data_IF_448710953892
#
_entry.id   IF_448710953892
#
_cell.length_a   1.000
_cell.length_b   1.000
_cell.length_c   1.000
_cell.angle_alpha   90.00
_cell.angle_beta   90.00
_cell.angle_gamma   90.00
#
_symmetry.space_group_name_H-M   'P 1'
#
loop_
_entity.id
_entity.type
_entity.pdbx_description
1 polymer ?
#
# COMPACT_ATOMS: atom_id res chain seq x y z
N UNK A 1 26.54 -5.63 23.00
CA UNK A 1 25.43 -5.85 22.73
C UNK A 1 23.99 -5.22 23.15
N UNK A 2 23.84 -5.66 24.29
CA UNK A 2 22.33 -4.97 24.70
C UNK A 2 22.39 -3.51 24.68
N UNK A 3 23.15 -3.13 25.28
CA UNK A 3 22.94 -1.24 24.90
C UNK A 3 23.20 -0.94 23.66
N UNK A 4 23.73 -0.93 22.47
CA UNK A 4 23.60 -0.55 21.50
C UNK A 4 22.29 -0.60 20.79
N UNK A 5 21.90 -1.91 21.12
CA UNK A 5 20.35 -1.92 20.71
C UNK A 5 19.43 -1.32 21.19
N UNK A 6 19.53 -1.30 22.16
CA UNK A 6 18.49 -0.34 22.83
C UNK A 6 18.97 1.16 22.85
N UNK A 7 20.03 1.94 22.51
CA UNK A 7 20.30 2.99 21.94
C UNK A 7 19.68 3.38 20.71
N UNK A 8 19.65 2.24 19.79
CA UNK A 8 19.52 2.43 18.30
C UNK A 8 17.64 2.28 18.36
N UNK A 9 17.13 1.32 19.27
CA UNK A 9 15.60 1.53 18.94
C UNK A 9 14.92 2.54 19.35
N UNK A 10 15.55 3.25 20.75
CA UNK A 10 14.85 4.58 21.19
C UNK A 10 15.57 5.65 20.67
N UNK A 11 16.92 5.68 20.03
CA UNK A 11 16.55 6.63 18.54
C UNK A 11 15.89 6.21 17.44
N UNK A 12 15.58 5.48 16.77
CA UNK A 12 14.89 5.09 15.97
C UNK A 12 12.95 5.46 16.39
N UNK A 13 12.23 5.55 17.55
CA UNK A 13 10.90 5.38 18.05
C UNK A 13 11.02 7.08 17.79
N UNK A 14 12.29 7.59 18.45
CA UNK A 14 12.10 9.03 18.62
C UNK A 14 12.17 9.99 17.62
N UNK A 15 13.02 9.45 16.57
CA UNK A 15 12.72 10.23 15.24
C UNK A 15 11.77 9.87 14.55
N UNK A 16 11.29 8.81 14.38
CA UNK A 16 10.27 8.72 13.74
C UNK A 16 9.06 9.43 14.29
N UNK A 17 8.88 9.65 15.89
CA UNK A 17 7.69 10.02 16.24
C UNK A 17 7.88 11.33 15.40
N UNK A 18 9.08 12.53 15.99
CA UNK A 18 9.53 13.48 15.59
C UNK A 18 9.40 13.74 14.08
N UNK A 19 8.79 12.87 13.03
CA UNK A 19 8.48 13.24 11.93
C UNK A 19 7.54 14.04 11.20
N UNK A 20 6.43 13.87 12.59
CA UNK A 20 5.35 14.68 12.69
C UNK A 20 5.79 16.38 12.51
N UNK A 21 6.81 16.57 12.95
CA UNK A 21 7.19 17.95 13.51
C UNK A 21 7.64 18.50 12.03
N UNK A 22 7.98 17.79 11.08
CA UNK A 22 8.33 18.41 10.03
C UNK A 22 7.40 17.75 8.24
N UNK A 23 5.98 18.09 9.14
CA UNK A 23 5.54 17.29 7.97
C UNK A 23 4.51 18.39 7.12
N UNK A 24 4.24 19.67 7.97
CA UNK A 24 4.08 21.07 7.28
C UNK A 24 4.76 21.56 5.80
N UNK A 25 4.30 21.13 4.83
CA UNK A 25 5.62 21.58 3.49
C UNK A 25 5.15 22.63 2.91
N UNK A 26 4.34 23.41 3.48
CA UNK A 26 4.09 24.97 3.23
C UNK A 26 5.42 25.37 3.47
N UNK A 27 6.17 25.09 4.26
CA UNK A 27 7.50 25.65 4.63
C UNK A 27 8.41 25.07 4.17
N UNK A 28 9.51 25.70 3.61
CA UNK A 28 10.61 25.76 2.71
C UNK A 28 11.67 24.86 3.08
N UNK A 29 12.03 24.88 4.63
CA UNK A 29 12.98 24.05 5.69
C UNK A 29 12.67 22.46 5.68
N UNK A 30 11.20 22.52 5.61
CA UNK A 30 10.52 21.38 6.37
C UNK A 30 10.69 20.03 5.74
N UNK A 31 10.69 19.67 4.21
CA UNK A 31 10.99 18.49 3.42
C UNK A 31 12.67 18.48 3.91
N UNK A 32 14.01 19.32 4.23
CA UNK A 32 14.76 19.10 4.16
C UNK A 32 14.77 18.51 6.18
N UNK A 33 14.29 18.82 6.96
CA UNK A 33 14.10 18.35 7.84
C UNK A 33 13.56 17.27 8.04
N UNK A 34 12.25 16.65 7.21
CA UNK A 34 11.71 15.31 7.17
C UNK A 34 12.74 14.50 6.04
N UNK A 35 13.26 14.80 5.12
CA UNK A 35 14.11 14.06 4.56
C UNK A 35 15.55 13.33 5.85
N UNK A 36 15.89 14.46 6.26
CA UNK A 36 17.01 13.78 7.54
C UNK A 36 16.55 13.50 8.85
N UNK A 37 15.51 13.74 9.01
CA UNK A 37 15.04 12.89 10.12
C UNK A 37 14.69 11.41 9.76
N UNK A 38 14.37 11.48 8.51
CA UNK A 38 14.20 9.77 8.13
C UNK A 38 15.23 9.09 7.63
N UNK A 39 16.64 9.77 7.05
CA UNK A 39 17.57 9.19 6.61
C UNK A 39 18.09 8.46 8.43
N UNK A 40 17.87 9.32 9.22
CA UNK A 40 18.81 9.29 10.85
C UNK A 40 17.69 8.33 11.59
N UNK A 41 16.49 8.04 11.04
CA UNK A 41 15.22 7.35 11.57
C UNK A 41 16.00 5.56 10.59
N UNK A 42 16.08 5.62 9.59
CA UNK A 42 16.12 4.29 8.53
C UNK A 42 17.94 3.78 9.16
N UNK A 43 18.94 4.66 9.31
CA UNK A 43 20.14 4.51 10.35
C UNK A 43 19.79 3.27 11.22
N UNK A 44 18.95 4.22 12.40
CA UNK A 44 18.89 4.13 13.74
C UNK A 44 17.99 2.86 13.60
N UNK A 45 17.17 2.62 12.44
CA UNK A 45 16.66 0.96 11.96
C UNK A 45 17.45 -0.20 12.05
N UNK A 46 18.43 0.12 11.02
CA UNK A 46 19.26 -0.68 10.33
C UNK A 46 20.46 -0.95 11.28
N UNK A 47 20.79 -0.64 12.63
CA UNK A 47 21.23 -0.70 13.60
C UNK A 47 20.65 -1.56 14.40
N UNK A 48 18.81 -1.05 15.38
CA UNK A 48 17.94 -1.55 16.01
C UNK A 48 17.78 -3.38 15.16
N UNK A 49 17.36 -3.36 13.79
CA UNK A 49 17.24 -4.53 13.54
C UNK A 49 18.40 -5.84 13.04
N UNK A 50 19.91 -5.06 13.11
CA UNK A 50 20.93 -6.17 13.17
C UNK A 50 21.07 -6.22 14.35
N UNK A 51 21.09 -5.49 15.49
CA UNK A 51 21.52 -6.13 16.89
C UNK A 51 20.63 -7.04 17.02
N UNK A 52 19.55 -6.99 16.87
CA UNK A 52 17.68 -7.58 17.33
C UNK A 52 18.83 -9.23 16.90
N UNK A 53 19.19 -9.46 15.78
CA UNK A 53 19.49 -10.91 15.28
C UNK A 53 20.33 -11.65 16.89
N UNK A 54 20.79 -10.71 17.39
CA UNK A 54 21.43 -11.46 18.89
C UNK A 54 20.70 -11.83 20.02
N UNK A 55 19.35 -11.01 19.93
CA UNK A 55 18.66 -11.79 20.46
C UNK A 55 17.96 -12.46 20.67
N UNK A 56 17.82 -13.71 22.52
CA UNK A 56 17.13 -14.63 21.70
C UNK A 56 15.87 -14.94 22.44
N UNK A 57 14.43 -15.43 22.24
CA UNK A 57 13.53 -15.27 22.92
C UNK A 57 12.56 -13.91 22.72
N UNK A 58 13.27 -13.25 21.66
CA UNK A 58 12.44 -11.87 22.13
C UNK A 58 11.29 -11.23 21.22
N UNK A 59 10.23 -12.42 21.27
CA UNK A 59 8.78 -12.25 20.27
C UNK A 59 8.04 -11.10 21.47
N UNK A 60 7.92 -10.84 22.61
CA UNK A 60 7.69 -9.25 23.42
C UNK A 60 7.58 -8.38 22.64
N UNK A 61 9.12 -8.13 22.57
CA UNK A 61 10.33 -7.03 21.82
C UNK A 61 9.67 -6.72 20.49
N UNK A 62 9.76 -7.55 19.88
CA UNK A 62 9.52 -7.93 18.37
C UNK A 62 7.64 -7.04 17.99
N UNK A 63 7.02 -7.87 18.81
CA UNK A 63 5.45 -6.90 18.84
C UNK A 63 5.43 -5.79 19.51
N UNK A 64 6.22 -5.27 20.67
CA UNK A 64 6.40 -4.38 21.47
C UNK A 64 6.48 -2.82 19.85
N UNK A 65 7.58 -3.11 19.75
CA UNK A 65 8.22 -2.26 18.78
C UNK A 65 6.78 -2.30 17.48
N UNK A 66 6.89 -3.20 16.73
CA UNK A 66 5.90 -3.04 15.66
C UNK A 66 5.21 -2.06 16.09
N UNK A 67 3.95 -2.49 16.74
CA UNK A 67 2.68 -1.82 17.19
C UNK A 67 3.43 -0.31 17.87
N UNK A 68 4.35 -0.54 18.39
CA UNK A 68 4.55 1.04 19.07
C UNK A 68 4.72 2.01 17.69
N UNK A 69 5.58 1.44 16.43
CA UNK A 69 5.80 2.27 15.28
C UNK A 69 5.10 2.46 14.79
N UNK A 70 3.60 1.33 14.63
CA UNK A 70 2.22 1.67 13.82
C UNK A 70 1.59 2.94 14.76
N UNK A 71 1.40 3.30 16.16
CA UNK A 71 0.67 4.09 16.84
C UNK A 71 1.38 5.02 16.93
N UNK A 72 3.03 5.51 16.86
CA UNK A 72 3.86 6.66 16.40
C UNK A 72 3.48 7.11 14.75
N UNK A 73 3.11 6.64 14.33
CA UNK A 73 2.75 6.65 12.79
C UNK A 73 1.52 7.47 12.69
N UNK A 74 0.37 6.91 13.40
CA UNK A 74 -1.54 7.15 13.47
C UNK A 74 -1.31 8.89 13.29
N UNK A 75 -0.26 9.75 14.57
CA UNK A 75 -0.65 10.99 14.25
C UNK A 75 -0.42 12.15 13.39
N UNK A 76 0.77 10.99 12.63
CA UNK A 76 1.16 11.59 10.82
C UNK A 76 0.21 12.30 9.95
N UNK A 77 0.25 13.05 9.40
CA UNK A 77 -0.39 13.27 8.21
C UNK A 77 -0.80 12.12 7.17
N UNK A 78 -1.96 12.17 6.89
CA UNK A 78 -2.78 10.87 5.79
C UNK A 78 -2.20 11.19 4.40
N UNK A 79 -1.75 10.14 3.93
CA UNK A 79 -2.01 11.07 1.93
C UNK A 79 -3.09 11.74 1.51
N UNK A 80 -2.76 12.45 0.54
CA UNK A 80 -3.92 13.37 0.23
C UNK A 80 -4.87 12.15 -0.64
N UNK A 81 -3.96 11.15 -1.33
CA UNK A 81 -5.07 9.85 -2.11
C UNK A 81 -6.24 9.13 -1.17
N UNK A 82 -5.96 9.55 -0.11
CA UNK A 82 -7.37 9.07 1.20
C UNK A 82 -8.76 9.88 0.22
N UNK A 83 -8.70 10.78 0.35
CA UNK A 83 -9.43 11.74 0.08
C UNK A 83 -10.13 11.69 -1.05
N UNK A 84 -9.36 10.81 -2.65
CA UNK A 84 -9.24 10.43 -3.55
C UNK A 84 -10.02 8.95 -3.01
N UNK A 85 -9.78 8.33 -2.68
CA UNK A 85 -10.92 7.08 -2.47
C UNK A 85 -11.52 7.28 -1.67
N UNK A 86 -11.84 8.26 -0.83
CA UNK A 86 -13.26 8.80 -0.16
C UNK A 86 -13.85 9.05 -1.71
N UNK A 87 -13.58 10.11 -2.15
CA UNK A 87 -14.40 10.69 -3.17
C UNK A 87 -14.68 9.37 -4.22
N UNK A 88 -13.84 8.73 -4.70
CA UNK A 88 -14.50 7.66 -5.45
C UNK A 88 -15.56 6.71 -5.26
N UNK A 89 -15.46 6.52 -3.63
CA UNK A 89 -16.43 5.63 -2.99
C UNK A 89 -17.70 6.34 -3.20
N UNK A 90 -17.98 7.50 -2.70
CA UNK A 90 -19.05 8.33 -2.92
C UNK A 90 -19.95 8.40 -4.27
N UNK A 91 -18.94 8.84 -5.24
CA UNK A 91 -19.38 8.74 -6.69
C UNK A 91 -20.38 7.21 -6.77
N UNK A 92 -19.18 6.20 -6.79
CA UNK A 92 -20.11 4.89 -6.90
C UNK A 92 -21.30 4.70 -6.15
N UNK A 93 -21.25 4.52 -4.81
CA UNK A 93 -22.66 4.76 -3.54
C UNK A 93 -23.57 5.46 -3.79
N UNK A 94 -23.62 6.71 -4.60
CA UNK A 94 -24.63 7.46 -5.35
C UNK A 94 -24.69 6.88 -7.12
N UNK A 95 -24.69 5.93 -7.56
CA UNK A 95 -24.67 5.10 -8.52
C UNK A 95 -24.15 5.58 -10.07
N UNK A 96 -22.91 6.48 -9.81
CA UNK A 96 -22.04 6.99 -10.98
C UNK A 96 -20.95 5.40 -10.71
N UNK A 97 -20.46 5.97 -12.01
CA UNK A 97 -19.20 5.23 -12.31
C UNK A 97 -17.95 5.86 -12.32
N UNK A 98 -16.87 5.73 -11.56
CA UNK A 98 -15.89 7.00 -11.11
C UNK A 98 -15.11 6.76 -12.51
N UNK A 99 -15.18 6.03 -13.46
CA UNK A 99 -14.46 6.26 -14.73
C UNK A 99 -15.24 7.07 -15.76
N UNK A 100 -16.20 7.77 -15.48
CA UNK A 100 -17.16 8.57 -16.13
C UNK A 100 -17.23 10.20 -15.38
N UNK A 101 -17.33 10.32 -14.37
CA UNK A 101 -17.59 11.08 -13.24
C UNK A 101 -16.73 11.60 -12.60
N UNK A 102 -16.02 12.58 -12.77
CA UNK A 102 -14.90 13.06 -11.75
C UNK A 102 -15.21 13.41 -10.43
N UNK A 103 -14.53 13.82 -9.31
CA UNK A 103 -15.19 14.53 -8.20
C UNK A 103 -15.74 15.88 -8.05
N UNK A 104 -15.34 16.44 -8.76
CA UNK A 104 -15.62 18.09 -8.95
C UNK A 104 -17.31 18.21 -9.88
N UNK A 105 -17.89 17.15 -10.30
CA UNK A 105 -18.82 16.85 -11.39
C UNK A 105 -20.17 17.56 -10.87
N UNK A 106 -20.67 18.20 -11.54
CA UNK A 106 -21.44 18.71 -11.21
C UNK A 106 -23.01 17.49 -10.59
N UNK A 107 -22.98 16.81 -11.10
CA UNK A 107 -23.93 15.33 -10.70
C UNK A 107 -23.61 15.07 -9.39
N UNK A 108 -22.57 15.05 -8.48
CA UNK A 108 -22.18 14.84 -7.56
C UNK A 108 -22.12 15.52 -6.53
N UNK A 109 -22.49 17.32 -6.81
CA UNK A 109 -22.07 18.11 -6.41
C UNK A 109 -22.66 17.97 -4.81
N UNK A 110 -21.86 18.71 -3.78
CA UNK A 110 -22.38 18.60 -2.28
C UNK A 110 -22.56 17.23 -1.57
N UNK A 111 -22.26 16.27 -2.41
CA UNK A 111 -22.21 14.81 -2.09
C UNK A 111 -20.50 14.64 -1.73
N UNK A 112 -19.62 15.30 -1.85
CA UNK A 112 -18.41 14.50 -1.22
C UNK A 112 -17.46 15.67 0.32
N UNK A 113 -17.91 14.89 1.19
CA UNK A 113 -17.59 15.77 2.03
C UNK A 113 -16.24 16.91 2.39
N UNK A 114 -15.22 16.49 2.08
CA UNK A 114 -13.78 17.64 1.51
C UNK A 114 -13.58 17.62 0.07
N UNK A 115 -14.33 17.74 -0.97
CA UNK A 115 -14.04 17.98 -2.03
C UNK A 115 -12.74 18.63 -2.83
N UNK A 116 -12.39 19.87 -1.51
CA UNK A 116 -10.80 21.11 -2.26
C UNK A 116 -9.66 20.05 -1.49
N UNK A 117 -9.88 18.98 -0.59
CA UNK A 117 -8.70 18.04 -0.19
C UNK A 117 -8.32 16.89 -1.48
N UNK A 118 -9.50 16.46 -2.39
CA UNK A 118 -9.32 15.43 -3.11
C UNK A 118 -8.39 15.95 -4.39
N UNK A 119 -7.44 14.99 -4.58
CA UNK A 119 -6.35 15.58 -5.38
C UNK A 119 -7.08 15.28 -7.07
N UNK A 120 -6.69 16.38 -7.92
CA UNK A 120 -7.23 16.09 -9.19
C UNK A 120 -8.91 15.68 -9.59
N UNK A 121 -9.60 16.73 -8.45
CA UNK A 121 -10.71 16.01 -8.44
C UNK A 121 -11.54 16.70 -9.72
N UNK A 122 -10.98 17.22 -11.39
CA UNK A 122 -11.59 17.55 -12.74
C UNK A 122 -11.16 16.04 -13.26
N UNK A 123 -10.81 15.04 -12.99
CA UNK A 123 -10.68 13.74 -13.40
C UNK A 123 -11.05 12.49 -13.10
N UNK A 124 -11.56 12.26 -14.11
CA UNK A 124 -11.96 10.28 -13.41
C UNK A 124 -11.36 10.02 -12.89
N UNK A 125 -11.35 8.73 -12.13
CA UNK A 125 -10.61 7.85 -11.37
C UNK A 125 -9.30 7.10 -12.48
N UNK A 126 -8.42 7.22 -11.96
CA UNK A 126 -6.72 6.37 -12.47
C UNK A 126 -6.94 4.85 -11.68
N UNK A 127 -7.76 4.62 -10.72
CA UNK A 127 -7.38 3.40 -10.13
C UNK A 127 -7.89 2.15 -10.59
N UNK A 128 -7.11 0.80 -10.00
CA UNK A 128 -7.68 -0.38 -10.81
C UNK A 128 -9.16 -0.60 -10.44
N UNK A 129 -9.70 -1.13 -11.16
CA UNK A 129 -11.27 -1.53 -10.78
C UNK A 129 -11.50 -2.28 -9.52
N UNK A 130 -10.64 -3.20 -9.14
CA UNK A 130 -10.42 -3.54 -7.75
C UNK A 130 -10.04 -2.83 -6.18
N UNK A 131 -9.20 -1.85 -6.93
CA UNK A 131 -9.00 -0.53 -5.62
C UNK A 131 -10.57 0.45 -5.61
N UNK A 132 -11.05 0.10 -7.06
CA UNK A 132 -12.60 0.96 -6.66
C UNK A 132 -13.34 0.19 -5.84
N UNK A 133 -13.43 -0.68 -5.86
CA UNK A 133 -14.50 -1.92 -5.47
C UNK A 133 -14.04 -1.96 -3.94
N UNK A 134 -12.99 -1.72 -2.98
CA UNK A 134 -12.45 -1.29 -2.11
C UNK A 134 -13.14 0.36 -1.59
N UNK A 135 -12.94 1.43 -2.62
CA UNK A 135 -13.09 2.38 -1.99
C UNK A 135 -14.59 2.78 -1.71
N UNK A 136 -15.70 1.92 -2.65
CA UNK A 136 -16.64 1.91 -2.47
C UNK A 136 -17.46 0.98 -0.98
N UNK A 137 -16.76 0.13 -0.65
CA UNK A 137 -16.97 -0.57 0.25
C UNK A 137 -16.49 0.02 1.67
N UNK A 138 -15.67 1.08 1.73
CA UNK A 138 -15.36 2.37 2.76
C UNK A 138 -16.05 3.40 2.85
N UNK A 139 -16.80 3.49 3.99
CA UNK A 139 -17.43 5.11 4.14
C UNK A 139 -16.42 6.30 4.13
N UNK A 140 -17.41 7.17 3.34
CA UNK A 140 -16.44 8.49 3.55
C UNK A 140 -16.68 8.88 4.84
N UNK A 141 -15.58 9.38 5.52
CA UNK A 141 -15.69 10.50 6.87
C UNK A 141 -14.97 11.30 7.08
N UNK A 142 -15.10 12.42 7.83
CA UNK A 142 -14.40 13.87 8.03
C UNK A 142 -13.03 13.43 8.37
N UNK A 143 -12.07 12.65 8.63
CA UNK A 143 -10.91 12.15 8.91
C UNK A 143 -10.20 10.74 8.30
N UNK A 144 -9.25 10.49 7.93
CA UNK A 144 -9.09 9.51 7.59
C UNK A 144 -8.22 8.17 8.84
N UNK A 145 -8.91 8.32 10.02
CA UNK A 145 -8.63 7.05 11.02
C UNK A 145 -9.00 5.86 10.31
N UNK A 146 -10.43 5.59 9.88
CA UNK A 146 -10.99 4.42 9.43
C UNK A 146 -10.24 3.57 8.63
N UNK A 147 -9.24 4.39 7.34
CA UNK A 147 -8.81 3.78 6.16
C UNK A 147 -7.21 3.74 6.74
N UNK A 148 -6.62 4.71 7.82
CA UNK A 148 -5.57 4.14 8.39
C UNK A 148 -5.74 2.92 9.47
N UNK A 149 -6.76 2.49 9.91
CA UNK A 149 -7.17 1.30 10.76
C UNK A 149 -7.10 -0.07 9.93
N UNK A 150 -8.00 0.50 9.03
CA UNK A 150 -8.20 -0.92 7.25
C UNK A 150 -7.12 -1.09 7.07
N UNK A 151 -5.78 -0.23 6.66
CA UNK A 151 -5.05 -0.54 6.06
C UNK A 151 -3.90 -1.05 7.13
N UNK A 152 -4.04 -0.81 8.02
CA UNK A 152 -2.98 -0.96 9.14
C UNK A 152 -3.14 -2.03 9.79
N UNK A 153 -4.54 -2.33 9.59
CA UNK A 153 -4.94 -3.92 10.22
C UNK A 153 -4.01 -5.00 8.95
N UNK A 154 -4.43 -4.62 7.86
CA UNK A 154 -3.75 -5.35 6.41
C UNK A 154 -2.51 -5.54 6.68
N UNK A 155 -1.48 -4.79 6.75
CA UNK A 155 0.15 -4.49 7.62
C UNK A 155 0.56 -5.54 8.92
N UNK A 156 -0.53 -5.43 9.70
CA UNK A 156 0.22 -5.91 10.92
C UNK A 156 -0.47 -7.36 10.95
N UNK A 157 -1.02 -8.05 9.78
CA UNK A 157 -1.56 -9.14 9.51
C UNK A 157 -0.86 -9.64 8.30
N UNK A 158 -0.13 -9.14 7.70
CA UNK A 158 0.58 -9.65 6.10
C UNK A 158 1.88 -9.80 7.84
N UNK A 159 2.28 -8.44 8.74
CA UNK A 159 3.60 -9.57 9.53
C UNK A 159 3.27 -10.16 10.52
N UNK A 160 2.32 -10.67 10.81
CA UNK A 160 1.88 -12.05 11.18
C UNK A 160 1.78 -13.28 10.78
N UNK A 161 1.55 -13.05 9.35
CA UNK A 161 1.66 -14.19 8.51
C UNK A 161 3.29 -14.07 7.83
N UNK A 162 3.91 -13.50 7.58
CA UNK A 162 5.55 -13.16 7.43
C UNK A 162 6.53 -14.11 9.06
N UNK A 163 5.82 -13.65 9.89
CA UNK A 163 6.45 -14.63 10.96
C UNK A 163 5.90 -15.96 10.98
N UNK A 164 5.20 -16.42 10.23
CA UNK A 164 4.77 -17.83 10.18
C UNK A 164 5.74 -18.58 8.89
N UNK A 165 6.29 -17.83 7.57
CA UNK A 165 6.95 -18.44 6.80
C UNK A 165 8.39 -17.82 7.00
N UNK A 166 9.04 -16.86 7.76
CA UNK A 166 10.13 -17.14 8.47
C UNK A 166 10.70 -16.39 9.88
N UNK A 167 12.15 -16.54 10.39
CA UNK A 167 12.08 -16.76 12.08
C UNK A 167 11.91 -15.29 11.94
N UNK A 168 12.48 -14.87 13.05
CA UNK A 168 11.68 -13.69 13.70
C UNK A 168 13.23 -12.11 13.20
N UNK A 169 14.52 -12.92 13.54
CA UNK A 169 15.33 -12.26 12.50
C UNK A 169 15.16 -11.47 11.37
N UNK A 170 14.96 -12.21 10.24
CA UNK A 170 14.29 -11.89 9.12
C UNK A 170 13.25 -10.99 9.20
N UNK A 171 12.39 -11.19 9.44
CA UNK A 171 11.00 -10.29 9.82
C UNK A 171 11.18 -9.45 10.27
N UNK A 172 11.86 -9.09 11.03
CA UNK A 172 12.04 -7.80 11.62
C UNK A 172 12.73 -6.59 10.48
N UNK A 173 13.43 -6.68 9.65
CA UNK A 173 13.41 -6.19 8.44
C UNK A 173 12.33 -5.40 7.71
N UNK A 174 11.49 -6.22 7.84
CA UNK A 174 9.52 -5.65 7.09
C UNK A 174 9.40 -5.03 8.51
N UNK A 175 8.95 -5.26 9.63
CA UNK A 175 7.89 -5.12 10.38
C UNK A 175 8.69 -4.18 11.25
N UNK A 176 9.89 -4.03 11.05
CA UNK A 176 10.77 -2.44 11.89
C UNK A 176 10.85 -1.50 11.08
N UNK A 177 10.91 -1.63 9.76
CA UNK A 177 11.13 -0.49 8.50
C UNK A 177 10.24 0.44 9.20
N UNK A 178 10.39 1.61 8.90
CA UNK A 178 10.17 2.97 8.93
C UNK A 178 9.29 3.86 8.18
N UNK A 179 9.82 3.15 6.61
CA UNK A 179 8.96 3.52 5.81
C UNK A 179 7.97 2.61 5.72
N UNK A 180 7.68 1.18 6.10
CA UNK A 180 6.66 0.34 5.67
C UNK A 180 5.44 0.98 6.84
N UNK A 181 6.04 1.26 7.94
CA UNK A 181 5.00 2.15 9.54
C UNK A 181 4.05 2.99 9.07
N UNK A 182 5.42 4.50 8.62
CA UNK A 182 4.49 5.32 8.16
C UNK A 182 3.63 5.25 6.74
N UNK A 183 4.18 4.74 5.94
CA UNK A 183 3.00 4.19 4.45
C UNK A 183 2.38 3.89 4.46
N UNK A 184 1.71 2.67 5.06
CA UNK A 184 0.83 1.77 5.79
C UNK A 184 -0.37 2.39 6.95
N UNK A 185 0.66 2.70 7.90
CA UNK A 185 -0.63 3.47 8.63
C UNK A 185 -0.48 4.86 9.24
N UNK A 186 0.45 5.30 8.46
CA UNK A 186 0.62 6.86 8.73
C UNK A 186 -0.34 7.45 7.72
N UNK A 187 0.31 7.17 6.54
CA UNK A 187 -0.27 7.93 5.16
C UNK A 187 -1.79 6.85 4.58
N UNK A 188 -1.84 5.87 5.09
CA UNK A 188 -2.80 5.04 4.66
C UNK A 188 -2.92 4.75 3.40
N UNK A 189 -1.75 4.29 2.77
CA UNK A 189 -1.61 3.53 1.65
C UNK A 189 -2.25 2.10 1.67
N UNK A 190 -3.46 1.92 0.66
CA UNK A 190 -4.28 0.41 0.47
C UNK A 190 -3.05 -0.40 0.21
N UNK A 191 -2.03 -0.47 -0.39
CA UNK A 191 -0.95 -1.31 -0.74
C UNK A 191 -0.45 -2.35 0.29
N UNK A 192 -0.60 -1.86 1.19
CA UNK A 192 -0.86 -2.69 2.52
C UNK A 192 -1.78 -4.01 2.31
N UNK A 193 -2.62 -3.61 1.86
CA UNK A 193 -3.74 -5.05 1.11
C UNK A 193 -3.11 -5.82 0.28
N UNK A 194 -2.64 -4.92 -0.41
CA UNK A 194 -1.74 -5.58 -1.59
C UNK A 194 -1.24 -6.55 -1.53
N UNK A 195 0.08 -6.10 -0.56
CA UNK A 195 0.96 -6.57 0.14
C UNK A 195 0.62 -8.01 1.10
N UNK A 196 -0.44 -8.05 1.64
CA UNK A 196 -0.75 -8.82 2.61
C UNK A 196 -1.69 -10.36 1.44
N UNK A 197 -1.85 -10.06 0.38
CA UNK A 197 -2.42 -11.09 -0.12
C UNK A 197 -1.37 -11.50 -0.81
N UNK A 198 -0.46 -10.61 -1.39
CA UNK A 198 1.06 -10.95 -1.64
C UNK A 198 1.38 -11.83 -0.51
N UNK A 199 2.18 -12.00 0.45
CA UNK A 199 2.43 -12.41 1.88
C UNK A 199 1.59 -14.45 2.13
N UNK A 200 -0.05 -13.32 1.65
CA UNK A 200 -0.59 -15.06 2.21
C UNK A 200 -0.85 -15.53 0.54
N UNK A 201 -0.43 -15.16 -0.80
CA UNK A 201 0.28 -15.92 -1.73
C UNK A 201 1.32 -16.89 -1.56
N UNK A 202 2.48 -15.95 -0.78
CA UNK A 202 3.36 -17.02 -0.71
C UNK A 202 3.03 -18.18 0.37
N UNK A 203 2.66 -17.94 1.49
CA UNK A 203 1.97 -18.76 2.32
C UNK A 203 1.02 -19.68 2.15
N UNK A 204 0.44 -19.38 1.43
CA UNK A 204 -0.22 -20.79 0.28
C UNK A 204 0.23 -22.19 -0.63
N UNK A 205 1.15 -21.05 -1.06
CA UNK A 205 2.04 -21.72 -2.29
C UNK A 205 3.31 -22.60 -1.17
N UNK A 206 3.97 -21.64 -0.17
CA UNK A 206 4.69 -23.14 0.71
C UNK A 206 4.06 -24.21 1.36
N UNK A 207 2.35 -23.88 1.84
CA UNK A 207 1.93 -24.86 2.63
C UNK A 207 1.52 -25.48 1.54
N UNK A 208 1.45 -25.47 -0.17
CA UNK A 208 0.80 -26.39 -1.07
C UNK A 208 2.02 -27.46 -1.23
N UNK A 209 3.73 -26.89 -1.12
CA UNK A 209 4.93 -27.49 -1.67
C UNK A 209 5.15 -29.10 -0.07
N UNK A 210 4.63 -27.86 1.47
CA UNK A 210 4.81 -28.93 2.55
C UNK A 210 3.62 -30.27 2.60
N UNK A 211 2.67 -29.81 2.13
CA UNK A 211 1.34 -31.01 2.54
C UNK A 211 0.96 -32.05 1.23
N UNK A 212 0.66 -33.39 1.74
CA UNK A 212 0.68 -34.60 0.95
C UNK A 212 -0.92 -34.32 0.75
N UNK A 213 -1.58 -33.98 1.47
CA UNK A 213 -3.46 -33.89 1.97
C UNK A 213 -3.89 -32.51 1.24
N UNK A 214 -4.94 -32.43 1.29
CA UNK A 214 -5.65 -31.21 0.61
C UNK A 214 -5.06 -30.28 -0.25
N UNK A 215 -3.88 -30.37 -1.39
CA UNK A 215 -3.78 -29.48 -2.09
C UNK A 215 -4.19 -28.44 -2.60
N UNK A 216 -5.62 -29.15 -3.20
CA UNK A 216 -6.73 -28.21 -3.72
C UNK A 216 -6.94 -26.76 -2.99
N UNK A 217 -7.23 -26.84 -1.53
CA UNK A 217 -7.34 -26.19 -0.46
C UNK A 217 -6.24 -24.70 -0.92
N UNK A 218 -5.21 -25.32 -0.72
CA UNK A 218 -3.53 -24.27 -0.57
C UNK A 218 -3.56 -23.97 -2.15
N UNK A 219 -3.75 -24.83 -3.38
CA UNK A 219 -3.56 -23.95 -4.20
C UNK A 219 -4.78 -22.53 -5.10
N UNK A 220 -6.13 -23.52 -4.34
CA UNK A 220 -7.12 -22.25 -4.80
C UNK A 220 -7.09 -21.02 -3.33
N UNK A 221 -6.34 -21.18 -2.45
CA UNK A 221 -5.65 -20.07 -1.63
C UNK A 221 -5.17 -19.00 -2.67
N UNK A 222 -3.46 -19.96 -2.83
CA UNK A 222 -3.06 -18.74 -3.87
C UNK A 222 -3.39 -18.16 -4.96
N UNK A 223 -4.11 -18.73 -5.49
CA UNK A 223 -4.95 -18.34 -6.68
C UNK A 223 -5.86 -17.06 -6.42
N UNK A 224 -6.84 -17.27 -5.25
CA UNK A 224 -7.65 -16.28 -4.50
C UNK A 224 -6.71 -15.09 -4.35
N UNK A 225 -5.53 -15.58 -3.41
CA UNK A 225 -4.78 -13.65 -3.08
C UNK A 225 -3.84 -13.70 -4.30
N UNK A 226 -3.87 -14.40 -5.07
CA UNK A 226 -3.08 -13.35 -6.38
C UNK A 226 -4.07 -12.85 -7.08
N UNK A 227 -5.39 -13.22 -7.32
CA UNK A 227 -6.59 -12.52 -8.01
C UNK A 227 -7.27 -11.43 -7.15
N UNK A 228 -6.54 -11.10 -5.86
CA UNK A 228 -6.89 -10.17 -5.18
C UNK A 228 -6.07 -9.01 -5.43
N UNK A 229 -4.67 -9.53 -5.48
CA UNK A 229 -3.24 -8.68 -5.51
C UNK A 229 -3.52 -7.77 -7.14
N UNK A 230 -4.14 -9.04 -7.98
CA UNK A 230 -4.24 -8.41 -9.59
C UNK A 230 -5.28 -7.59 -9.94
N UNK A 231 -6.77 -7.65 -8.97
CA UNK A 231 -7.83 -6.75 -9.16
C UNK A 231 -6.75 -5.34 -8.61
N UNK A 232 -6.62 -5.43 -7.16
CA UNK A 232 -6.21 -4.03 -6.59
C UNK A 232 -4.56 -3.28 -7.47
N UNK A 233 -3.80 -4.49 -7.87
CA UNK A 233 -2.80 -3.52 -8.75
C UNK A 233 -2.48 -4.76 -10.01
N UNK A 234 -2.99 -4.62 -10.89
CA UNK A 234 -2.77 -5.17 -12.43
C UNK A 234 -1.19 -5.48 -12.71
N UNK A 235 -0.49 -4.92 -12.28
CA UNK A 235 1.76 -5.02 -12.40
C UNK A 235 1.60 -6.51 -11.81
N UNK A 236 0.48 -7.14 -10.46
CA UNK A 236 1.10 -8.14 -9.73
C UNK A 236 0.30 -9.57 -10.85
N UNK A 237 0.13 -9.23 -12.11
CA UNK A 237 0.12 -10.40 -12.88
C UNK A 237 1.56 -11.12 -13.14
N UNK A 238 2.56 -10.03 -13.32
CA UNK A 238 3.86 -10.59 -13.50
C UNK A 238 3.86 -12.24 -12.29
N UNK A 239 3.81 -12.44 -11.10
CA UNK A 239 3.09 -13.39 -10.23
C UNK A 239 2.60 -14.58 -10.97
N UNK A 240 1.76 -14.27 -11.84
CA UNK A 240 1.32 -15.85 -12.29
C UNK A 240 1.97 -16.76 -12.94
N UNK A 241 3.23 -16.21 -13.54
CA UNK A 241 4.49 -17.23 -14.14
C UNK A 241 5.28 -18.34 -13.19
N UNK A 242 5.57 -17.09 -11.73
CA UNK A 242 6.37 -18.29 -10.66
C UNK A 242 5.12 -19.22 -10.48
N UNK A 243 4.01 -18.61 -10.28
CA UNK A 243 2.77 -19.65 -9.12
C UNK A 243 2.59 -20.26 -10.30
N UNK A 244 2.60 -20.74 -11.55
CA UNK A 244 1.97 -21.04 -12.57
C UNK A 244 3.05 -22.82 -12.55
N UNK A 245 4.39 -22.48 -11.91
CA UNK A 245 5.42 -23.23 -12.08
C UNK A 245 5.43 -24.15 -10.47
N UNK A 246 4.83 -23.39 -9.71
CA UNK A 246 5.15 -23.53 -8.29
C UNK A 246 3.86 -24.50 -8.20
N UNK A 247 2.47 -24.32 -8.66
CA UNK A 247 1.39 -25.58 -8.47
C UNK A 247 1.49 -26.59 -9.34
N UNK A 248 2.16 -26.28 -10.42
CA UNK A 248 2.02 -27.75 -11.39
C UNK A 248 1.14 -27.84 -12.06
N UNK A 249 0.36 -29.28 -11.53
CA UNK A 249 -0.61 -29.96 -12.30
C UNK A 249 -2.12 -29.07 -11.77
N UNK A 250 -2.15 -28.30 -10.48
CA UNK A 250 -3.05 -27.73 -9.69
C UNK A 250 -2.82 -25.85 -10.28
N UNK A 251 -1.82 -25.55 -11.11
CA UNK A 251 -2.39 -24.68 -11.93
C UNK A 251 -3.40 -24.11 -12.70
N UNK A 252 -4.28 -24.81 -13.19
CA UNK A 252 -5.83 -25.07 -13.33
C UNK A 252 -6.45 -24.07 -11.81
N UNK A 253 -6.23 -24.05 -10.87
CA UNK A 253 -6.53 -22.80 -9.99
C UNK A 253 -5.93 -21.93 -9.96
N UNK A 254 -5.49 -21.19 -10.44
CA UNK A 254 -5.24 -19.69 -11.22
C UNK A 254 -6.02 -18.98 -12.40
N UNK A 255 -6.85 -20.05 -13.00
CA UNK A 255 -8.06 -19.74 -13.13
C UNK A 255 -9.18 -18.81 -12.40
N UNK A 256 -9.16 -19.12 -11.20
CA UNK A 256 -9.74 -18.11 -10.02
C UNK A 256 -9.14 -16.93 -10.26
N UNK A 257 -8.13 -16.49 -10.02
CA UNK A 257 -6.96 -15.83 -10.13
C UNK A 257 -7.65 -14.58 -11.12
N UNK A 258 -7.56 -15.12 -12.69
CA UNK A 258 -8.60 -14.08 -13.52
C UNK A 258 -9.64 -14.32 -13.61
N UNK A 259 -10.64 -15.05 -13.63
CA UNK A 259 -11.71 -15.06 -13.41
C UNK A 259 -12.40 -14.03 -11.74
N UNK A 260 -11.74 -13.63 -11.22
CA UNK A 260 -11.64 -12.96 -9.92
C UNK A 260 -12.57 -11.58 -10.10
N UNK A 261 -11.40 -10.80 -10.99
CA UNK A 261 -11.10 -10.05 -11.68
C UNK A 261 -12.28 -9.48 -12.57
N UNK A 262 -12.68 -10.67 -13.36
CA UNK A 262 -13.85 -10.78 -14.64
C UNK A 262 -14.94 -10.81 -14.04
N UNK A 263 -15.00 -11.30 -12.83
CA UNK A 263 -16.35 -11.59 -12.19
C UNK A 263 -17.00 -10.21 -11.68
N UNK A 264 -15.72 -9.08 -11.14
CA UNK A 264 -16.08 -7.93 -10.50
C UNK A 264 -16.71 -7.29 -12.02
N UNK A 265 -16.27 -7.44 -12.71
CA UNK A 265 -16.89 -6.91 -13.98
C UNK A 265 -18.26 -6.94 -14.62
N UNK A 266 -18.71 -8.20 -14.37
CA UNK A 266 -20.43 -8.17 -14.17
C UNK A 266 -21.29 -7.95 -13.33
N UNK A 267 -20.23 -7.78 -11.52
CA UNK A 267 -20.82 -7.59 -10.65
C UNK A 267 -21.18 -5.82 -10.27
N UNK A 268 -20.28 -4.90 -10.64
CA UNK A 268 -20.03 -3.67 -10.80
C UNK A 268 -20.27 -2.93 -12.41
N UNK A 269 -21.11 -2.02 -11.84
CA UNK A 269 -21.40 -1.29 -13.74
C UNK A 269 -20.67 -0.46 -14.36
N UNK A 270 -19.15 -1.00 -14.21
CA UNK A 270 -18.60 -0.32 -15.18
C UNK A 270 -17.20 -1.25 -15.54
N UNK A 271 -16.99 -0.78 -17.02
CA UNK A 271 -16.01 -2.25 -17.56
C UNK A 271 -14.53 -2.31 -17.16
N UNK A 272 -14.42 -3.17 -15.89
CA UNK A 272 -13.26 -3.62 -15.37
C UNK A 272 -12.52 -4.07 -16.10
N UNK A 273 -12.88 -4.84 -17.23
CA UNK A 273 -11.65 -5.71 -18.11
C UNK A 273 -11.08 -4.36 -19.29
N UNK A 274 -11.85 -3.24 -19.37
CA UNK A 274 -11.49 -2.33 -20.19
C UNK A 274 -10.57 -1.33 -19.73
N UNK A 275 -11.26 -1.52 -18.39
CA UNK A 275 -10.57 -0.32 -16.83
C UNK A 275 -9.36 -1.30 -16.38
N UNK A 276 -9.11 -2.56 -16.60
CA UNK A 276 -8.14 -3.56 -15.50
C UNK A 276 -6.54 -2.23 -15.39
N UNK A 277 -6.40 -2.11 -16.62
CA UNK A 277 -5.03 -1.42 -16.93
C UNK A 277 -5.17 0.26 -16.80
N UNK A 278 -6.95 0.53 -16.87
CA UNK A 278 -6.90 2.22 -17.13
C UNK A 278 -5.99 2.09 -17.98
N UNK A 279 -6.32 4.05 -17.68
CA UNK A 279 -4.61 5.15 -18.06
C UNK A 279 -3.84 4.65 -17.53
N UNK A 280 -3.57 3.56 -16.74
CA UNK A 280 -2.28 3.29 -16.20
C UNK A 280 -1.36 3.59 -16.57
N UNK A 281 -1.01 3.31 -17.90
CA UNK A 281 0.03 3.47 -19.20
C UNK A 281 -0.01 4.76 -19.27
N UNK A 282 -0.86 5.55 -19.05
CA UNK A 282 -0.36 7.56 -19.20
C UNK A 282 -0.45 8.40 -18.00
N UNK A 283 -0.83 8.02 -16.73
CA UNK A 283 -0.58 8.31 -15.48
C UNK A 283 0.76 7.63 -14.90
N UNK A 284 0.62 6.69 -14.69
CA UNK A 284 1.96 5.84 -13.76
C UNK A 284 2.96 6.15 -14.54
N UNK A 285 3.63 7.02 -13.35
CA UNK A 285 5.22 7.24 -13.81
C UNK A 285 6.33 6.54 -12.64
N UNK A 286 6.96 5.54 -13.10
CA UNK A 286 8.04 5.19 -12.47
C UNK A 286 9.07 6.28 -12.19
N UNK A 287 9.24 6.54 -11.14
CA UNK A 287 9.96 7.21 -10.36
C UNK A 287 9.95 8.57 -10.82
N UNK A 288 8.67 9.64 -10.23
CA UNK A 288 8.46 11.10 -10.59
C UNK A 288 9.71 11.91 -10.27
N UNK A 289 10.49 11.36 -9.48
CA UNK A 289 11.75 12.05 -8.12
C UNK A 289 12.62 12.02 -9.66
N UNK A 290 13.09 10.92 -10.08
CA UNK A 290 14.18 10.82 -11.08
C UNK A 290 14.03 11.48 -12.47
N UNK A 291 12.52 11.67 -12.68
CA UNK A 291 12.01 12.49 -13.75
C UNK A 291 12.38 14.20 -13.65
N UNK A 292 11.56 14.46 -12.08
CA UNK A 292 11.61 15.91 -11.90
C UNK A 292 13.16 15.99 -11.10
N UNK A 293 14.13 15.73 -11.12
CA UNK A 293 15.40 15.61 -11.15
C UNK A 293 16.57 15.85 -12.53
N UNK A 294 15.59 15.00 -13.27
CA UNK A 294 16.29 14.80 -14.83
C UNK A 294 15.73 15.64 -15.64
N UNK A 295 14.34 16.24 -15.76
CA UNK A 295 13.11 17.30 -16.21
C UNK A 295 14.50 18.71 -15.69
N UNK A 296 14.17 19.11 -14.53
CA UNK A 296 15.34 20.09 -14.00
C UNK A 296 16.61 20.45 -14.20
N UNK A 297 17.28 19.27 -14.32
CA UNK A 297 18.70 19.14 -14.40
C UNK A 297 19.61 18.89 -15.19
N UNK A 298 18.90 18.04 -16.17
CA UNK A 298 19.68 17.08 -17.65
C UNK A 298 19.41 17.98 -18.93
N UNK A 299 17.88 17.42 -19.05
CA UNK A 299 17.04 17.44 -20.24
C UNK A 299 15.46 17.73 -20.04
N UNK A 300 15.15 18.72 -20.33
CA UNK A 300 13.66 19.41 -20.46
C UNK A 300 13.02 19.15 -21.44
N UNK A 301 11.93 17.91 -21.01
CA UNK A 301 11.22 17.14 -22.25
C UNK A 301 10.25 18.05 -22.71
N UNK A 302 9.96 18.89 -23.81
CA UNK A 302 9.25 20.04 -24.62
C UNK A 302 7.90 19.47 -24.35
N UNK A 303 7.66 18.08 -24.91
CA UNK A 303 6.30 17.11 -24.84
C UNK A 303 5.78 16.98 -23.57
N UNK A 304 6.25 17.14 -22.45
CA UNK A 304 5.92 16.91 -21.11
C UNK A 304 5.04 18.30 -20.13
N UNK A 305 6.61 19.06 -20.72
CA UNK A 305 6.04 20.53 -19.32
C UNK A 305 4.46 21.27 -19.54
N UNK A 306 3.92 20.27 -20.62
CA UNK A 306 2.39 20.52 -20.52
C UNK A 306 1.50 19.93 -19.67
N UNK A 307 2.07 18.80 -19.12
CA UNK A 307 1.28 18.22 -17.74
C UNK A 307 1.84 18.87 -16.16
N UNK A 308 0.98 19.68 -15.93
CA UNK A 308 0.72 20.80 -14.90
C UNK A 308 1.31 19.94 -13.71
N UNK A 309 2.35 19.52 -12.95
CA UNK A 309 2.69 19.57 -11.55
C UNK A 309 2.05 20.99 -11.13
N UNK A 310 0.63 20.56 -10.67
CA UNK A 310 0.32 22.22 -10.28
C UNK A 310 0.29 21.47 -8.71
N UNK A 311 1.26 22.06 -7.95
CA UNK A 311 1.51 21.78 -6.32
C UNK A 311 0.50 22.74 -5.72
#
# INVERSE_FOLDING_TARGET
MKLRFWIALVAQLVLFASLKLFDDWTLEWMPVYFVACTILCGLAYLFASTEFAALNNAVWIFWFVTIGLRLLALPQAPSNEVWRFQADGVIQRVGFNPYQVAPNDPRVAGKIPELARVPRNDEPTAFAPGAEVLFRAIPATNNALLYKTIFGAADLLAIALLLRLLDKQTAVWFAWNPLVAYSFFGAAHFDSIILFAIVALIFFLERFEQTVQSRWKFALGAAVALGIAIALRPVCLVLLIPSLFALRRYSIALAAAIALPVLLDCVFQFPFAQNLFGDFGHISRLNDLFWWLIEDTILPNWHQQYYRYDV
#
